data_IF_247310378467
#
_entry.id   IF_247310378467
#
_cell.length_a   1.000
_cell.length_b   1.000
_cell.length_c   1.000
_cell.angle_alpha   90.00
_cell.angle_beta   90.00
_cell.angle_gamma   90.00
#
_symmetry.space_group_name_H-M   'P 1'
#
loop_
_entity.id
_entity.type
_entity.pdbx_description
1 polymer ?
#
# COMPACT_ATOMS: atom_id res chain seq x y z
N UNK A 1 -19.43 1.11 -26.70
CA UNK A 1 -18.18 0.89 -25.96
C UNK A 1 -18.07 -0.33 -24.94
N UNK A 2 -17.71 -1.85 -25.87
CA UNK A 2 -17.90 -2.99 -25.41
C UNK A 2 -16.50 -2.57 -23.74
N UNK A 3 -17.05 -3.38 -23.02
CA UNK A 3 -16.44 -3.81 -22.04
C UNK A 3 -14.91 -4.65 -22.21
N UNK A 4 -13.64 -4.04 -22.66
CA UNK A 4 -12.53 -4.99 -22.59
C UNK A 4 -12.77 -5.95 -21.49
N UNK A 5 -11.90 -7.17 -21.97
CA UNK A 5 -12.03 -8.22 -21.12
C UNK A 5 -10.75 -8.26 -19.45
N UNK A 6 -12.04 -7.78 -19.13
CA UNK A 6 -11.08 -6.43 -17.46
C UNK A 6 -10.15 -7.37 -17.05
N UNK A 7 -9.67 -8.42 -16.86
CA UNK A 7 -8.71 -9.17 -15.79
C UNK A 7 -9.44 -9.04 -14.52
N UNK A 8 -10.62 -9.26 -14.36
CA UNK A 8 -11.23 -9.23 -12.89
C UNK A 8 -10.09 -10.79 -12.43
N UNK A 9 -9.75 -10.42 -11.26
CA UNK A 9 -9.63 -11.57 -10.05
C UNK A 9 -10.06 -11.47 -8.86
N UNK A 10 -10.31 -12.89 -8.09
CA UNK A 10 -10.92 -13.11 -6.76
C UNK A 10 -9.97 -11.99 -5.97
N UNK A 11 -10.72 -12.04 -4.88
CA UNK A 11 -9.49 -11.69 -3.43
C UNK A 11 -8.77 -12.19 -3.21
N UNK A 12 -7.71 -12.41 -2.40
CA UNK A 12 -6.98 -13.14 -1.71
C UNK A 12 -7.67 -13.26 -0.69
N UNK A 13 -7.72 -14.39 0.65
CA UNK A 13 -8.24 -14.44 1.41
C UNK A 13 -8.43 -13.57 2.50
N UNK A 14 -7.08 -13.17 2.63
CA UNK A 14 -7.21 -11.74 3.14
C UNK A 14 -7.77 -10.32 2.89
N UNK A 15 -7.42 -10.40 1.72
CA UNK A 15 -8.38 -8.83 1.19
C UNK A 15 -10.23 -9.30 0.87
N UNK A 16 -10.23 -10.50 1.02
CA UNK A 16 -11.81 -10.69 1.05
C UNK A 16 -12.45 -10.62 3.07
N UNK A 17 -11.34 -10.79 3.67
CA UNK A 17 -11.74 -10.42 5.01
C UNK A 17 -11.65 -9.62 5.69
N UNK A 18 -10.57 -8.53 4.77
CA UNK A 18 -10.49 -6.50 4.89
C UNK A 18 -11.78 -6.16 4.35
N UNK A 19 -12.28 -6.72 2.67
CA UNK A 19 -13.16 -6.32 2.22
C UNK A 19 -14.84 -6.39 2.96
N UNK A 20 -14.66 -7.54 3.68
CA UNK A 20 -16.15 -7.61 4.52
C UNK A 20 -15.88 -6.61 5.59
N UNK A 21 -15.28 -6.50 5.98
CA UNK A 21 -14.87 -5.55 7.63
C UNK A 21 -14.95 -4.24 7.25
N UNK A 22 -14.53 -3.61 5.81
CA UNK A 22 -15.09 -2.59 5.53
C UNK A 22 -16.48 -2.49 4.84
N UNK A 23 -17.30 -3.03 4.71
CA UNK A 23 -18.45 -2.77 4.43
C UNK A 23 -19.67 -2.80 5.91
N UNK A 24 -18.86 -3.48 6.54
CA UNK A 24 -19.39 -2.95 8.39
C UNK A 24 -19.78 -1.75 8.83
N UNK A 25 -18.68 -0.98 8.11
CA UNK A 25 -18.61 0.58 8.59
C UNK A 25 -18.03 1.13 7.45
N UNK A 26 -18.11 1.40 6.26
CA UNK A 26 -17.76 1.82 5.20
C UNK A 26 -16.98 3.26 5.37
N UNK A 27 -17.33 3.96 5.73
CA UNK A 27 -16.53 5.44 6.22
C UNK A 27 -15.50 5.30 7.33
N UNK A 28 -15.49 4.07 8.00
CA UNK A 28 -14.35 3.83 8.75
C UNK A 28 -12.76 3.74 8.44
N UNK A 29 -11.87 4.58 8.84
CA UNK A 29 -9.99 4.32 8.66
C UNK A 29 -9.66 3.31 9.55
N UNK A 30 -10.11 2.85 10.27
CA UNK A 30 -9.40 1.72 10.76
C UNK A 30 -8.23 0.78 9.66
N UNK A 31 -8.56 0.34 8.80
CA UNK A 31 -8.62 -0.30 7.94
C UNK A 31 -7.43 1.20 7.04
N UNK A 32 -7.19 2.30 6.78
CA UNK A 32 -5.59 2.63 7.09
C UNK A 32 -4.95 2.57 7.80
N UNK A 33 -4.11 1.82 7.14
CA UNK A 33 -2.71 1.82 7.84
C UNK A 33 -0.98 2.86 7.17
N UNK A 34 -0.88 3.12 7.94
CA UNK A 34 0.25 4.19 8.05
C UNK A 34 1.90 4.27 8.96
N UNK A 35 2.97 4.60 8.10
CA UNK A 35 4.29 4.54 9.09
C UNK A 35 4.76 5.75 8.13
N UNK A 36 5.55 6.45 8.88
CA UNK A 36 6.15 7.60 8.40
C UNK A 36 7.49 7.12 8.74
N UNK A 37 8.75 7.90 7.89
CA UNK A 37 10.63 7.60 8.66
C UNK A 37 10.55 8.57 8.36
N UNK A 38 11.75 9.29 9.67
CA UNK A 38 12.37 10.22 10.19
C UNK A 38 14.07 9.95 9.31
N UNK A 39 14.23 11.02 8.87
CA UNK A 39 15.15 10.81 7.71
C UNK A 39 16.16 11.93 8.30
N UNK A 40 17.24 11.76 8.90
CA UNK A 40 18.13 12.71 9.19
C UNK A 40 19.16 13.12 8.38
N UNK A 41 20.26 14.18 7.91
CA UNK A 41 21.07 14.16 7.25
C UNK A 41 21.27 15.16 6.17
N UNK A 42 20.12 16.03 5.88
CA UNK A 42 20.10 17.05 4.97
C UNK A 42 19.64 16.43 3.29
N UNK A 43 18.94 15.00 3.67
CA UNK A 43 18.12 14.24 1.90
C UNK A 43 17.72 16.22 1.28
N UNK A 44 17.86 15.58 -0.19
CA UNK A 44 17.18 16.50 -0.72
C UNK A 44 15.45 16.19 -1.05
N UNK A 45 14.63 17.31 -0.74
CA UNK A 45 13.53 16.45 -0.82
C UNK A 45 12.67 16.68 -2.08
N UNK A 46 12.93 16.79 -3.46
CA UNK A 46 12.51 16.85 -4.49
C UNK A 46 13.18 15.32 -4.94
N UNK A 47 14.33 14.69 -4.71
CA UNK A 47 15.11 14.00 -5.31
C UNK A 47 14.36 12.94 -4.22
N UNK A 48 14.52 13.03 -3.33
CA UNK A 48 13.66 11.75 -2.34
C UNK A 48 11.89 11.42 -2.83
N UNK A 49 11.59 12.36 -3.04
CA UNK A 49 10.11 12.13 -3.92
C UNK A 49 10.24 11.79 -5.39
N UNK A 50 11.10 11.85 -5.71
CA UNK A 50 11.56 11.18 -7.29
C UNK A 50 11.85 9.47 -6.71
N UNK A 51 12.51 9.39 -5.93
CA UNK A 51 13.02 8.00 -5.69
C UNK A 51 11.93 7.28 -4.75
N UNK A 52 11.15 7.77 -4.28
CA UNK A 52 9.85 7.17 -4.18
C UNK A 52 8.77 6.90 -5.58
N UNK A 53 8.89 8.21 -6.11
CA UNK A 53 8.07 7.31 -7.34
C UNK A 53 8.91 6.38 -7.83
N UNK A 54 9.97 6.47 -8.36
CA UNK A 54 10.54 4.95 -8.75
C UNK A 54 10.24 4.19 -8.25
N UNK A 55 10.52 3.72 -6.98
CA UNK A 55 10.55 2.45 -6.14
C UNK A 55 9.22 1.79 -5.72
N UNK A 56 7.91 2.90 -6.26
CA UNK A 56 6.51 2.29 -6.08
C UNK A 56 5.76 2.22 -7.49
N UNK A 57 6.53 2.78 -8.71
CA UNK A 57 5.54 2.94 -10.20
C UNK A 57 5.48 1.70 -10.69
N UNK A 58 6.72 0.25 -10.47
CA UNK A 58 6.55 -1.39 -10.78
C UNK A 58 5.70 -2.17 -10.05
N UNK A 59 5.07 -1.63 -8.95
CA UNK A 59 4.67 -2.21 -7.57
C UNK A 59 3.78 -2.11 -7.92
N UNK A 60 2.81 -3.15 -8.69
CA UNK A 60 1.21 -3.50 -9.16
C UNK A 60 0.08 -3.52 -8.39
N UNK A 61 0.55 -3.60 -6.79
CA UNK A 61 -0.28 -3.22 -5.33
C UNK A 61 -0.94 -1.74 -5.57
N UNK A 62 -0.05 -0.84 -5.83
CA UNK A 62 -0.39 0.74 -6.12
C UNK A 62 -1.54 0.95 -6.79
N UNK A 63 -1.70 0.06 -7.64
CA UNK A 63 -2.74 0.19 -8.82
C UNK A 63 -3.94 -0.66 -8.84
N UNK A 64 -3.65 -1.67 -7.55
CA UNK A 64 -4.60 -2.37 -7.58
C UNK A 64 -6.16 -1.42 -6.84
N UNK A 65 -7.18 -1.83 -7.60
CA UNK A 65 -8.64 -1.79 -7.38
C UNK A 65 -9.71 -2.49 -7.46
N UNK A 66 -10.74 -2.47 -6.72
CA UNK A 66 -12.14 -3.00 -6.67
C UNK A 66 -13.24 -3.15 -6.64
N UNK A 67 -14.30 -4.09 -6.88
CA UNK A 67 -15.44 -3.61 -7.32
C UNK A 67 -16.21 -4.79 -7.01
N UNK A 68 -17.41 -4.71 -7.12
CA UNK A 68 -18.35 -5.85 -7.28
C UNK A 68 -18.94 -6.50 -8.91
N UNK A 69 -18.85 -7.88 -8.98
CA UNK A 69 -19.55 -8.39 -10.06
C UNK A 69 -19.98 -9.22 -9.83
N UNK A 70 -21.30 -9.52 -10.13
CA UNK A 70 -21.83 -10.87 -10.08
C UNK A 70 -22.06 -10.70 -8.21
N UNK A 71 -21.93 -9.73 -7.86
CA UNK A 71 -22.58 -10.05 -6.27
C UNK A 71 -21.21 -9.99 -5.41
N UNK A 72 -20.19 -10.47 -5.80
CA UNK A 72 -18.75 -11.03 -5.15
C UNK A 72 -18.03 -10.09 -5.57
N UNK A 73 -16.70 -9.50 -4.38
CA UNK A 73 -15.28 -8.85 -4.77
C UNK A 73 -14.98 -9.12 -5.91
N UNK A 74 -14.36 -8.55 -6.68
CA UNK A 74 -13.73 -8.65 -7.63
C UNK A 74 -12.60 -7.40 -7.42
N UNK A 75 -10.95 -8.13 -8.16
CA UNK A 75 -10.22 -7.12 -7.83
C UNK A 75 -9.46 -6.79 -9.45
N UNK A 76 -8.91 -5.66 -9.98
CA UNK A 76 -8.39 -5.33 -11.15
C UNK A 76 -6.98 -4.31 -10.86
N UNK A 77 -6.15 -4.49 -11.72
CA UNK A 77 -4.85 -3.81 -12.13
C UNK A 77 -4.97 -2.10 -13.07
N UNK A 78 -5.36 -1.57 -12.54
CA UNK A 78 -4.92 -0.36 -13.69
C UNK A 78 -3.88 -0.34 -14.05
N UNK A 79 -3.46 0.04 -15.65
CA UNK A 79 -2.81 0.65 -16.16
C UNK A 79 -1.88 1.47 -15.43
N UNK A 80 0.10 1.49 -15.52
CA UNK A 80 0.73 2.50 -15.04
C UNK A 80 0.28 3.96 -15.16
N UNK A 81 0.72 4.83 -14.17
CA UNK A 81 -0.13 5.84 -14.37
C UNK A 81 1.01 6.46 -13.49
N UNK A 82 0.93 8.04 -13.23
CA UNK A 82 2.02 9.05 -12.22
C UNK A 82 1.32 8.68 -11.04
N UNK A 83 2.65 8.53 -10.17
CA UNK A 83 2.50 8.30 -8.31
C UNK A 83 2.24 9.51 -8.18
N UNK A 84 1.19 9.99 -7.80
CA UNK A 84 1.45 10.89 -6.85
C UNK A 84 2.32 11.00 -5.66
N UNK A 85 3.57 11.95 -5.36
CA UNK A 85 3.91 12.16 -3.77
C UNK A 85 4.55 13.74 -3.79
N UNK A 86 3.25 13.81 -2.70
CA UNK A 86 3.08 15.45 -1.69
C UNK A 86 4.54 16.07 -1.43
N UNK A 87 5.04 16.94 -1.88
CA UNK A 87 6.21 17.41 -0.97
C UNK A 87 5.12 18.79 -0.13
N UNK A 88 5.29 18.68 1.22
CA UNK A 88 4.74 19.26 2.53
C UNK A 88 6.02 20.10 2.99
N UNK A 89 6.23 21.46 2.85
CA UNK A 89 6.79 22.31 3.82
C UNK A 89 6.32 23.21 4.77
N UNK A 90 7.42 22.17 6.17
CA UNK A 90 6.57 22.67 7.63
C UNK A 90 7.63 23.44 8.13
N UNK A 91 8.84 23.74 7.28
CA UNK A 91 9.81 24.36 8.45
C UNK A 91 9.66 25.77 8.60
N UNK A 92 8.63 26.56 8.23
CA UNK A 92 8.86 27.61 8.56
C UNK A 92 7.62 27.68 9.67
N UNK A 93 6.77 26.57 10.15
CA UNK A 93 5.93 26.89 11.28
C UNK A 93 6.49 26.64 12.53
N UNK A 94 6.02 27.22 13.56
CA UNK A 94 6.27 27.13 15.24
C UNK A 94 7.10 25.98 15.59
N UNK A 95 6.36 24.58 15.24
CA UNK A 95 6.56 23.76 16.04
C UNK A 95 6.96 22.74 14.77
N UNK A 96 7.86 22.68 13.69
CA UNK A 96 7.59 21.82 12.55
C UNK A 96 7.51 20.35 12.82
N UNK A 97 7.61 20.02 13.86
CA UNK A 97 8.07 18.36 13.61
C UNK A 97 5.98 18.01 14.60
N UNK A 98 5.46 19.03 14.94
CA UNK A 98 4.27 18.62 15.19
C UNK A 98 3.16 18.96 14.21
N UNK A 99 3.58 19.93 13.67
CA UNK A 99 3.15 20.39 12.20
C UNK A 99 2.82 19.21 11.28
N UNK A 100 3.81 18.28 11.06
CA UNK A 100 4.41 17.50 10.19
C UNK A 100 3.40 16.35 10.75
N UNK A 101 3.46 15.66 12.21
CA UNK A 101 2.74 14.81 13.12
C UNK A 101 1.15 15.00 12.76
N UNK A 102 0.74 16.74 12.92
CA UNK A 102 -0.73 16.88 12.48
C UNK A 102 -1.33 16.63 11.08
N UNK A 103 -0.86 17.17 10.59
CA UNK A 103 -0.84 16.53 9.19
C UNK A 103 -0.81 15.35 8.57
N UNK A 104 0.16 14.27 9.00
CA UNK A 104 0.05 12.97 9.17
C UNK A 104 -1.44 12.40 9.80
N UNK A 105 -1.34 12.64 10.94
CA UNK A 105 -2.83 12.59 11.48
C UNK A 105 -3.93 12.53 11.45
N UNK A 106 -3.86 13.87 9.97
CA UNK A 106 -4.90 14.36 9.20
C UNK A 106 -5.01 13.58 8.21
N UNK A 107 -4.16 13.46 7.61
CA UNK A 107 -4.47 12.42 6.45
C UNK A 107 -4.89 10.65 6.60
N UNK A 108 -4.50 10.42 7.76
CA UNK A 108 -4.57 8.87 8.18
C UNK A 108 -6.00 8.84 8.43
N UNK A 109 -7.08 9.50 8.32
CA UNK A 109 -8.26 9.65 9.09
C UNK A 109 -9.20 10.32 8.14
N UNK A 110 -8.15 10.17 6.76
CA UNK A 110 -9.23 10.79 5.80
C UNK A 110 -9.77 9.16 5.03
N UNK A 111 -11.24 9.16 4.71
CA UNK A 111 -11.71 7.78 4.24
C UNK A 111 -11.09 7.42 2.94
N UNK A 112 -11.28 6.62 2.20
CA UNK A 112 -10.98 5.68 1.16
C UNK A 112 -11.92 4.93 0.84
N UNK A 113 -12.48 5.07 -0.03
CA UNK A 113 -13.02 4.29 -0.56
C UNK A 113 -12.86 3.31 -1.80
N UNK A 114 -12.57 1.57 -1.27
CA UNK A 114 -11.76 0.88 -1.86
C UNK A 114 -12.20 0.79 -3.83
N UNK A 115 -13.15 1.37 -4.10
CA UNK A 115 -13.96 1.28 -5.20
C UNK A 115 -13.71 2.94 -6.51
N UNK A 116 -12.72 3.53 -5.35
CA UNK A 116 -12.74 4.98 -6.13
C UNK A 116 -11.57 5.80 -5.74
N UNK A 117 -10.46 5.76 -6.95
CA UNK A 117 -8.85 6.31 -6.37
C UNK A 117 -8.15 5.46 -5.89
N UNK A 118 -6.87 6.20 -5.68
CA UNK A 118 -5.70 5.31 -4.91
C UNK A 118 -5.94 5.17 -3.88
N UNK A 119 -5.54 4.29 -3.31
CA UNK A 119 -5.53 3.27 -2.31
C UNK A 119 -4.97 3.83 -1.36
N UNK A 120 -3.66 4.68 -1.84
CA UNK A 120 -2.78 5.21 -0.91
C UNK A 120 -2.40 6.93 -0.84
N UNK A 121 -1.68 7.27 -0.16
CA UNK A 121 -1.18 8.60 -0.12
C UNK A 121 0.64 8.67 0.44
N UNK A 122 1.25 9.27 -0.44
CA UNK A 122 2.63 9.66 -0.53
C UNK A 122 3.28 10.80 -0.13
N UNK A 123 3.77 11.29 1.41
CA UNK A 123 4.05 12.65 1.20
C UNK A 123 5.72 12.86 1.92
N UNK A 124 6.24 13.61 1.34
CA UNK A 124 7.79 14.04 1.81
C UNK A 124 7.66 14.98 2.70
N UNK A 125 7.74 15.38 4.00
CA UNK A 125 7.66 16.59 4.42
C UNK A 125 8.61 17.19 4.85
N UNK A 126 9.06 18.46 4.83
CA UNK A 126 10.16 19.11 5.15
C UNK A 126 9.97 19.76 6.55
N UNK A 127 10.75 19.45 7.54
CA UNK A 127 10.62 19.87 8.78
C UNK A 127 11.96 20.54 9.41
N UNK A 128 12.98 20.65 8.71
CA UNK A 128 14.27 21.86 8.43
C UNK A 128 15.03 21.16 7.33
N UNK A 129 16.34 22.05 7.29
CA UNK A 129 16.83 21.66 6.13
C UNK A 129 17.77 20.52 6.49
N UNK A 130 17.94 19.86 7.54
CA UNK A 130 18.43 18.67 7.96
C UNK A 130 17.43 17.57 8.36
N UNK A 131 15.95 17.65 8.29
CA UNK A 131 15.18 16.20 8.35
C UNK A 131 13.92 16.58 8.14
N UNK A 132 13.86 15.25 7.10
CA UNK A 132 12.81 14.91 6.21
C UNK A 132 12.05 13.63 7.44
N UNK A 133 10.87 13.95 7.42
CA UNK A 133 10.00 12.73 7.09
C UNK A 133 9.10 12.56 5.91
N UNK A 134 9.62 10.85 5.58
CA UNK A 134 8.41 10.09 4.42
C UNK A 134 6.90 9.57 5.34
N UNK A 135 6.46 10.09 4.62
CA UNK A 135 5.29 9.53 5.23
C UNK A 135 4.56 8.56 3.92
N UNK A 136 3.74 7.38 4.81
CA UNK A 136 3.06 6.37 3.68
C UNK A 136 2.29 6.45 4.26
N UNK A 137 1.02 5.98 3.56
CA UNK A 137 -0.29 5.67 3.99
C UNK A 137 -0.60 4.39 3.02
N UNK A 138 -1.29 3.00 3.05
CA UNK A 138 -1.87 2.57 2.11
C UNK A 138 -3.33 2.10 3.11
N UNK A 139 -4.42 2.00 2.38
CA UNK A 139 -5.33 0.57 2.54
C UNK A 139 -4.98 -0.66 2.88
N UNK A 140 -5.07 -1.16 4.03
CA UNK A 140 -4.84 -2.58 4.36
C UNK A 140 -5.14 -3.63 3.56
N UNK A 141 -6.09 -3.37 2.57
CA UNK A 141 -6.53 -4.12 1.03
C UNK A 141 -5.19 -4.58 -0.38
N UNK A 142 -4.20 -3.65 0.26
CA UNK A 142 -2.92 -3.49 -1.39
C UNK A 142 -1.57 -3.63 -0.38
N UNK A 143 -1.99 -3.62 0.92
CA UNK A 143 -0.62 -3.23 1.78
C UNK A 143 -0.72 -4.29 3.44
N UNK A 144 0.40 -5.00 3.55
CA UNK A 144 0.68 -5.33 5.23
C UNK A 144 1.82 -4.29 6.04
N UNK A 145 2.37 -5.12 7.15
CA UNK A 145 3.20 -4.29 7.66
C UNK A 145 4.65 -5.08 7.15
N UNK A 146 4.61 -6.07 6.30
CA UNK A 146 5.94 -6.78 5.50
C UNK A 146 6.05 -6.05 4.17
N UNK A 147 5.03 -5.61 3.28
CA UNK A 147 5.34 -4.91 2.14
C UNK A 147 5.41 -3.22 2.94
N UNK A 148 5.18 -2.87 3.62
CA UNK A 148 5.66 -1.67 4.32
C UNK A 148 7.80 -1.48 4.01
N UNK A 149 7.84 -2.04 4.60
CA UNK A 149 9.33 -2.61 4.68
C UNK A 149 10.12 -2.37 3.80
N UNK A 150 9.48 -3.73 2.97
CA UNK A 150 10.05 -3.90 1.48
C UNK A 150 9.77 -2.32 0.84
N UNK A 151 8.97 -2.01 0.47
CA UNK A 151 8.63 -0.82 -0.08
C UNK A 151 9.91 0.44 0.82
N UNK A 152 9.86 0.45 1.66
CA UNK A 152 10.86 1.72 2.39
C UNK A 152 12.16 1.15 1.93
N UNK A 153 12.83 0.12 2.30
CA UNK A 153 13.91 -0.47 1.44
C UNK A 153 14.18 0.02 -0.14
N UNK A 154 13.35 -0.40 -1.03
CA UNK A 154 13.29 -0.07 -2.16
C UNK A 154 13.43 1.69 -2.52
N UNK A 155 12.87 2.65 -1.27
CA UNK A 155 13.10 3.68 -1.31
C UNK A 155 14.40 3.92 -1.48
N UNK A 156 14.87 3.63 0.07
CA UNK A 156 16.16 3.90 0.04
C UNK A 156 17.56 3.41 -0.93
N UNK A 157 16.93 2.16 -1.36
CA UNK A 157 17.59 2.17 -2.61
C UNK A 157 17.54 2.96 -3.93
N UNK A 158 16.73 3.29 -4.00
CA UNK A 158 16.09 4.35 -5.10
C UNK A 158 16.68 5.83 -5.02
N UNK A 159 16.81 5.88 -3.54
CA UNK A 159 17.56 7.23 -3.14
C UNK A 159 18.90 7.63 -3.51
N UNK A 160 19.68 6.04 -3.28
CA UNK A 160 21.21 6.03 -3.31
C UNK A 160 21.32 5.96 -4.57
N UNK A 161 20.75 5.44 -5.33
CA UNK A 161 21.08 5.48 -7.20
C UNK A 161 21.29 6.84 -7.76
N UNK A 162 20.06 7.15 -7.03
CA UNK A 162 19.14 8.98 -7.60
C UNK A 162 20.66 9.74 -7.20
N UNK A 163 21.61 9.63 -6.18
CA UNK A 163 21.79 10.89 -5.35
C UNK A 163 22.98 11.01 -6.25
N UNK A 164 23.35 9.39 -6.85
CA UNK A 164 25.11 9.36 -7.42
C UNK A 164 24.77 10.13 -8.87
N UNK A 165 23.69 10.17 -9.12
CA UNK A 165 23.13 10.34 -10.65
C UNK A 165 23.03 9.01 -11.65
N UNK A 166 23.06 7.91 -10.88
CA UNK A 166 22.68 6.63 -11.44
C UNK A 166 20.85 6.70 -11.91
N UNK A 167 20.94 5.41 -12.07
CA UNK A 167 19.25 5.03 -12.78
C UNK A 167 18.44 3.76 -11.47
N UNK A 168 17.68 3.91 -10.89
CA UNK A 168 17.33 3.07 -9.63
C UNK A 168 16.88 1.80 -11.41
N UNK A 169 17.35 0.30 -10.70
CA UNK A 169 17.24 -0.57 -12.19
C UNK A 169 17.00 -1.80 -11.04
N UNK A 170 15.73 -2.22 -10.09
CA UNK A 170 15.82 -2.96 -9.37
C UNK A 170 14.71 -4.07 -10.22
N UNK A 171 14.56 -4.93 -10.20
CA UNK A 171 13.74 -6.06 -10.60
C UNK A 171 12.53 -5.33 -9.81
N UNK A 172 10.82 -5.73 -10.49
CA UNK A 172 10.07 -5.41 -10.14
C UNK A 172 9.59 -6.25 -9.22
N UNK A 173 8.84 -6.36 -7.94
CA UNK A 173 8.17 -7.71 -7.42
C UNK A 173 7.40 -8.16 -8.26
N UNK A 174 7.37 -9.80 -7.92
CA UNK A 174 5.90 -10.81 -8.72
C UNK A 174 4.97 -10.26 -8.32
N UNK A 175 3.79 -9.41 -9.55
CA UNK A 175 3.03 -9.50 -9.72
C UNK A 175 1.51 -10.06 -8.15
N UNK A 176 1.04 -9.14 -8.15
CA UNK A 176 -0.48 -9.91 -7.06
C UNK A 176 -1.22 -10.95 -7.56
N UNK A 177 -1.14 -11.23 -8.78
CA UNK A 177 -1.62 -12.15 -9.56
C UNK A 177 -0.97 -13.93 -9.11
N UNK A 178 -0.22 -13.74 -8.96
CA UNK A 178 1.00 -14.73 -8.76
C UNK A 178 0.11 -15.70 -7.80
N UNK A 179 0.01 -14.46 -6.07
CA UNK A 179 -0.72 -15.10 -5.33
C UNK A 179 -1.91 -15.08 -5.09
N UNK A 180 -2.85 -14.76 -5.88
CA UNK A 180 -3.85 -15.07 -6.56
C UNK A 180 -4.10 -16.77 -6.82
N UNK A 181 -3.27 -16.89 -7.90
CA UNK A 181 -3.13 -18.02 -8.82
C UNK A 181 -2.58 -19.09 -7.80
N UNK A 182 -1.81 -18.80 -6.68
CA UNK A 182 -1.48 -19.76 -5.64
C UNK A 182 -2.14 -19.70 -4.47
N UNK A 183 -2.87 -19.02 -4.16
CA UNK A 183 -4.47 -19.34 -3.15
C UNK A 183 -5.20 -20.26 -4.19
N UNK A 184 -5.75 -19.87 -5.39
CA UNK A 184 -6.37 -20.48 -5.86
C UNK A 184 -6.13 -22.15 -6.45
N UNK A 185 -5.03 -22.44 -6.50
CA UNK A 185 -4.39 -23.39 -6.46
C UNK A 185 -4.38 -24.59 -4.70
N UNK A 186 -4.20 -23.58 -3.78
CA UNK A 186 -4.22 -24.41 -2.51
C UNK A 186 -5.75 -24.62 -1.98
N UNK A 187 -6.39 -23.76 -2.43
CA UNK A 187 -8.29 -24.23 -2.84
C UNK A 187 -8.91 -25.20 -3.43
N UNK A 188 -8.15 -25.39 -4.19
CA UNK A 188 -8.41 -26.92 -5.08
C UNK A 188 -7.80 -27.92 -4.52
N UNK A 189 -6.50 -27.47 -3.56
CA UNK A 189 -5.62 -28.68 -3.15
C UNK A 189 -6.32 -29.93 -1.74
N UNK A 190 -6.08 -31.04 -1.89
CA UNK A 190 -6.38 -31.83 -0.96
C UNK A 190 -6.29 -31.08 0.61
N UNK A 191 -4.85 -30.10 0.50
CA UNK A 191 -4.23 -29.58 1.20
C UNK A 191 -5.26 -29.10 2.63
N UNK A 192 -5.78 -28.24 1.74
CA UNK A 192 -7.18 -27.34 2.34
C UNK A 192 -8.14 -28.18 3.27
N UNK A 193 -8.88 -29.40 2.74
CA UNK A 193 -9.53 -30.15 3.86
C UNK A 193 -8.56 -30.73 5.33
N UNK A 194 -7.54 -31.13 5.09
CA UNK A 194 -6.34 -31.14 6.04
C UNK A 194 -6.13 -30.17 6.73
N UNK A 195 -6.12 -29.03 6.62
CA UNK A 195 -6.16 -27.81 7.29
C UNK A 195 -7.46 -27.57 7.48
N UNK A 196 -8.03 -27.45 7.24
CA UNK A 196 -9.95 -27.22 7.74
C UNK A 196 -9.82 -28.29 9.30
N UNK A 197 -9.65 -30.09 9.05
CA UNK A 197 -10.20 -30.61 9.80
C UNK A 197 -8.59 -30.21 11.39
N UNK A 198 -7.55 -29.87 10.62
CA UNK A 198 -6.80 -29.44 11.56
C UNK A 198 -7.30 -28.08 12.49
N UNK A 199 -7.92 -27.19 11.66
CA UNK A 199 -8.04 -26.10 12.71
C UNK A 199 -9.54 -26.02 13.58
N UNK A 200 -10.51 -27.00 12.81
CA UNK A 200 -11.94 -27.79 13.59
C UNK A 200 -11.39 -27.87 14.75
N UNK A 201 -10.47 -29.04 14.82
CA UNK A 201 -9.85 -29.99 16.23
C UNK A 201 -9.38 -29.07 17.32
N UNK A 202 -8.15 -28.05 16.51
CA UNK A 202 -7.47 -27.18 17.53
C UNK A 202 -8.29 -26.02 17.99
N UNK A 203 -9.38 -25.52 17.46
CA UNK A 203 -10.47 -24.62 17.84
C UNK A 203 -11.56 -25.06 18.76
N UNK A 204 -12.00 -26.71 18.51
CA UNK A 204 -12.96 -27.11 19.33
C UNK A 204 -13.06 -26.72 20.69
N UNK A 205 -12.25 -26.75 21.55
CA UNK A 205 -11.84 -26.00 22.95
C UNK A 205 -11.73 -24.78 23.32
N UNK A 206 -11.86 -23.95 22.04
CA UNK A 206 -11.51 -22.63 22.26
C UNK A 206 -13.00 -21.89 22.82
N UNK A 207 -13.23 -21.73 24.23
CA UNK A 207 -14.27 -21.06 24.62
C UNK A 207 -13.82 -19.76 25.12
#
# INVERSE_FOLDING_TARGET
MTAADTGLRELTAAQRGIWYAQQLAPDDTVLNVAEYLEIDGGADPRLFARAVRAAVADVDAYRLRFTVADGEPRQYTEPAADVPVQLVDVSAEPEPRAAAEAWMRTELRRPVDPRSGPLFALAVLVVSDDTLFWYHRAHHLILDGHGGALIAARVADAYSALLTGGRYTAEAPEPSTVLVDAEHAYRASPDRERDRAFWLDTLAGAS
#
